data_IF_385407393009
#
_entry.id   IF_385407393009
#
_cell.length_a   1.000
_cell.length_b   1.000
_cell.length_c   1.000
_cell.angle_alpha   90.00
_cell.angle_beta   90.00
_cell.angle_gamma   90.00
#
_symmetry.space_group_name_H-M   'P 1'
#
loop_
_entity.id
_entity.type
_entity.pdbx_description
1 polymer ?
#
# COMPACT_ATOMS: atom_id res chain seq x y z
N UNK A 1 -28.56 5.85 -12.72
CA UNK A 1 -27.39 6.00 -11.56
C UNK A 1 -26.03 4.56 -12.16
N UNK A 2 -25.19 5.53 -12.15
CA UNK A 2 -23.88 5.28 -11.97
C UNK A 2 -23.34 4.35 -10.44
N UNK A 3 -23.67 3.07 -10.85
CA UNK A 3 -22.86 2.34 -9.84
C UNK A 3 -21.26 2.97 -9.58
N UNK A 4 -20.46 3.47 -8.60
CA UNK A 4 -19.73 3.57 -8.55
C UNK A 4 -18.81 1.95 -8.16
N UNK A 5 -18.11 1.83 -9.82
CA UNK A 5 -17.22 0.68 -9.23
C UNK A 5 -16.43 0.52 -8.12
N UNK A 6 -16.72 -0.11 -7.32
CA UNK A 6 -15.81 -0.29 -5.91
C UNK A 6 -14.98 -1.10 -6.14
N UNK A 7 -14.07 -0.18 -7.03
CA UNK A 7 -12.31 -0.96 -6.62
C UNK A 7 -11.97 -1.05 -5.78
N UNK A 8 -12.09 -1.92 -4.46
CA UNK A 8 -11.49 -2.51 -4.01
C UNK A 8 -10.04 -2.56 -4.18
N UNK A 9 -8.79 -2.26 -3.80
CA UNK A 9 -7.37 -2.51 -4.52
C UNK A 9 -7.15 -4.43 -3.85
N UNK A 10 -6.97 -4.89 -5.07
CA UNK A 10 -6.46 -5.94 -4.99
C UNK A 10 -5.28 -5.91 -4.36
N UNK A 11 -5.11 -7.22 -3.56
CA UNK A 11 -3.43 -7.37 -2.62
C UNK A 11 -3.86 -8.44 -1.19
N UNK A 12 -2.57 -8.49 -1.39
CA UNK A 12 -2.57 -10.05 0.03
C UNK A 12 -2.19 -9.49 1.44
N UNK A 13 -2.75 -10.43 2.03
CA UNK A 13 -2.15 -10.65 3.15
C UNK A 13 -0.86 -10.50 3.20
N UNK A 14 0.23 -9.80 4.13
CA UNK A 14 1.52 -9.29 3.89
C UNK A 14 2.16 -10.65 5.25
N UNK A 15 1.31 -10.60 6.22
CA UNK A 15 1.56 -11.64 6.95
C UNK A 15 2.03 -11.54 8.38
N UNK A 16 0.56 -10.42 8.68
CA UNK A 16 0.87 -10.04 10.07
C UNK A 16 0.17 -11.16 10.86
N UNK A 17 -1.37 -12.09 9.92
CA UNK A 17 -1.63 -12.88 11.00
C UNK A 17 -1.17 -14.44 10.34
N UNK A 18 -0.53 -14.78 9.34
CA UNK A 18 -0.08 -15.93 8.91
C UNK A 18 1.34 -16.23 9.63
N UNK A 19 2.23 -14.74 10.36
CA UNK A 19 2.85 -15.35 10.63
C UNK A 19 4.19 -15.42 9.85
N UNK A 20 4.27 -14.54 8.59
CA UNK A 20 5.50 -14.62 8.05
C UNK A 20 6.01 -12.93 8.40
N UNK A 21 5.43 -12.24 8.48
CA UNK A 21 6.17 -11.26 9.28
C UNK A 21 6.34 -11.65 10.99
N UNK A 22 7.52 -11.85 11.24
CA UNK A 22 8.27 -11.96 12.67
C UNK A 22 7.54 -11.38 13.31
N UNK A 23 8.06 -12.11 14.81
CA UNK A 23 7.93 -11.45 15.76
C UNK A 23 8.65 -10.65 16.08
N UNK A 24 10.09 -10.46 15.88
CA UNK A 24 10.80 -9.55 15.74
C UNK A 24 10.84 -7.98 15.09
N UNK A 25 9.91 -8.55 13.94
CA UNK A 25 9.50 -6.94 12.89
C UNK A 25 8.56 -6.26 13.43
N UNK A 26 7.89 -6.43 14.95
CA UNK A 26 6.75 -6.01 14.99
C UNK A 26 7.41 -5.25 16.52
N UNK A 27 7.32 -4.05 16.37
CA UNK A 27 7.91 -3.25 17.63
C UNK A 27 6.50 -2.24 17.86
N UNK A 28 6.91 -1.42 19.24
CA UNK A 28 5.37 -1.02 19.74
C UNK A 28 5.91 0.16 20.61
N UNK A 29 5.43 1.12 21.18
CA UNK A 29 5.81 2.17 21.67
C UNK A 29 6.06 2.24 23.54
N UNK A 30 5.07 1.30 23.84
CA UNK A 30 5.23 0.73 25.01
C UNK A 30 3.98 -1.14 24.81
N UNK A 31 3.71 -0.91 26.19
CA UNK A 31 3.03 -2.92 26.42
C UNK A 31 1.88 -2.46 27.53
N UNK A 32 0.83 -3.08 27.74
CA UNK A 32 0.14 -2.75 29.32
C UNK A 32 0.50 -3.98 30.08
N UNK A 33 1.61 -4.98 29.49
CA UNK A 33 1.94 -6.21 30.14
C UNK A 33 3.14 -6.37 29.62
N UNK A 34 3.65 -7.25 29.81
CA UNK A 34 5.38 -7.47 29.26
C UNK A 34 5.95 -7.50 28.15
N UNK A 35 6.76 -6.70 28.07
CA UNK A 35 7.49 -6.18 26.38
C UNK A 35 8.46 -7.24 25.84
N UNK A 36 8.00 -8.11 24.77
CA UNK A 36 7.67 -7.15 23.36
C UNK A 36 6.40 -8.02 23.58
N UNK A 37 5.37 -6.68 23.01
CA UNK A 37 4.06 -7.55 22.96
C UNK A 37 3.61 -6.94 21.25
N UNK A 38 4.48 -6.71 20.33
CA UNK A 38 3.81 -6.41 19.09
C UNK A 38 3.19 -7.77 18.61
N UNK A 39 3.64 -8.77 18.83
CA UNK A 39 2.76 -10.06 18.33
C UNK A 39 1.43 -10.36 18.68
N UNK A 40 0.92 -9.86 19.64
CA UNK A 40 -0.10 -9.96 19.88
C UNK A 40 -1.20 -8.90 19.13
N UNK A 41 -0.76 -7.70 18.27
CA UNK A 41 -1.35 -7.33 17.49
C UNK A 41 -1.79 -7.91 16.21
N UNK A 42 -1.63 -9.13 15.97
CA UNK A 42 -2.05 -10.09 14.54
C UNK A 42 -3.88 -10.08 14.47
N UNK A 43 -3.73 -10.13 12.82
CA UNK A 43 -5.33 -9.65 12.92
C UNK A 43 -5.98 -11.44 13.41
N UNK A 44 -7.10 -11.49 13.96
CA UNK A 44 -8.06 -12.91 14.50
C UNK A 44 -7.07 -13.49 15.72
N UNK A 45 -5.89 -12.80 16.06
CA UNK A 45 -5.35 -13.78 17.84
C UNK A 45 -6.34 -13.17 18.53
N UNK A 46 -5.98 -13.88 19.35
CA UNK A 46 -7.04 -14.44 21.02
C UNK A 46 -6.91 -13.21 21.65
N UNK A 47 -5.84 -12.55 21.26
CA UNK A 47 -5.11 -11.39 22.45
C UNK A 47 -4.60 -10.00 21.37
N UNK A 48 -4.66 -9.17 21.26
CA UNK A 48 -4.68 -7.69 20.81
C UNK A 48 -3.61 -7.37 21.77
N UNK A 49 -2.64 -6.18 20.80
CA UNK A 49 -1.55 -5.26 21.90
C UNK A 49 -2.65 -4.00 22.02
N UNK A 50 -1.92 -3.83 23.25
CA UNK A 50 -2.11 -2.60 24.69
C UNK A 50 -0.98 -2.12 24.57
N UNK A 51 -1.41 -0.80 24.29
CA UNK A 51 -0.30 0.32 24.58
C UNK A 51 -0.24 0.56 26.20
N UNK A 52 0.64 1.10 27.07
CA UNK A 52 0.45 1.11 28.50
C UNK A 52 -0.23 2.63 28.78
N UNK A 53 -0.86 2.12 29.80
CA UNK A 53 -1.92 2.99 30.27
C UNK A 53 -1.19 4.64 30.30
N UNK A 54 0.06 4.96 30.50
CA UNK A 54 1.05 6.37 30.31
C UNK A 54 1.55 6.69 29.10
N UNK A 55 0.43 5.59 28.06
CA UNK A 55 1.13 6.18 26.96
C UNK A 55 -0.08 5.74 25.84
N UNK A 56 -1.40 6.40 25.98
CA UNK A 56 -2.17 6.68 25.37
C UNK A 56 -2.90 7.94 24.73
N UNK A 57 -1.42 8.68 24.57
CA UNK A 57 -1.54 10.07 23.39
C UNK A 57 -1.30 9.70 22.40
N UNK A 58 0.26 9.12 22.27
CA UNK A 58 0.27 8.95 20.94
C UNK A 58 1.39 7.50 20.77
N UNK A 59 0.57 6.91 21.21
CA UNK A 59 1.29 4.96 20.93
C UNK A 59 1.63 4.60 19.34
N UNK A 60 2.34 4.17 19.40
CA UNK A 60 2.32 3.17 17.75
C UNK A 60 2.54 2.01 17.93
N UNK A 61 1.98 1.28 17.08
CA UNK A 61 2.79 -0.02 16.69
C UNK A 61 3.37 0.12 15.13
N UNK A 62 5.10 -0.83 14.72
CA UNK A 62 5.82 -0.29 13.72
C UNK A 62 6.00 -1.73 13.32
N UNK A 63 6.13 -2.04 11.82
CA UNK A 63 5.95 -3.14 11.27
C UNK A 63 7.79 -3.21 10.08
N UNK A 64 7.69 -3.97 10.40
CA UNK A 64 9.41 -3.85 9.51
C UNK A 64 9.47 -4.92 8.65
N UNK A 65 9.32 -4.88 6.86
CA UNK A 65 8.72 -5.63 6.06
C UNK A 65 10.02 -6.41 5.44
N UNK A 66 10.97 -5.71 5.99
CA UNK A 66 12.52 -6.19 5.27
C UNK A 66 12.66 -6.29 4.02
N UNK A 67 11.87 -5.50 3.35
CA UNK A 67 11.58 -5.06 1.68
C UNK A 67 11.21 -4.26 1.58
N UNK A 68 10.71 -3.67 0.34
CA UNK A 68 9.75 -2.88 -0.50
C UNK A 68 8.21 -3.36 -0.33
N UNK A 69 7.36 -3.12 0.12
CA UNK A 69 5.83 -3.41 -0.23
C UNK A 69 5.53 -2.09 -0.56
N UNK A 70 4.73 -2.80 -1.87
CA UNK A 70 3.22 -1.67 -1.88
C UNK A 70 1.87 -1.98 -0.91
N UNK A 71 1.72 -1.01 -0.16
CA UNK A 71 0.51 -1.19 1.06
C UNK A 71 -0.73 -0.44 0.42
N UNK A 72 -1.39 -1.45 -0.18
CA UNK A 72 -2.52 -0.82 -0.59
C UNK A 72 -4.16 -0.76 0.60
N UNK A 73 -3.65 -1.39 1.64
CA UNK A 73 -4.98 -0.90 2.57
C UNK A 73 -4.27 -2.01 3.83
N UNK A 74 -5.06 -1.23 5.03
CA UNK A 74 -4.91 -1.88 6.36
C UNK A 74 -5.99 -2.44 6.72
N UNK A 75 -5.87 -3.63 7.47
CA UNK A 75 -7.12 -4.21 8.23
C UNK A 75 -7.27 -4.13 9.72
N UNK A 76 -7.93 -3.56 10.27
CA UNK A 76 -7.87 -3.07 11.74
C UNK A 76 -9.27 -3.91 12.83
N UNK A 77 -8.82 -4.20 13.57
CA UNK A 77 -9.91 -5.31 14.62
C UNK A 77 -9.93 -4.75 16.28
N UNK A 78 -10.46 -4.48 17.04
CA UNK A 78 -10.43 -4.07 18.25
C UNK A 78 -9.92 -5.49 19.45
N UNK A 79 -9.73 -5.43 20.23
CA UNK A 79 -9.44 -6.40 21.31
C UNK A 79 -10.28 -6.64 22.45
N UNK A 80 -10.25 -7.39 23.33
CA UNK A 80 -11.42 -7.07 24.75
C UNK A 80 -11.82 -6.24 25.47
N UNK A 81 -12.52 -5.65 25.11
CA UNK A 81 -13.93 -4.79 25.10
C UNK A 81 -13.12 -3.13 24.94
N UNK A 82 -12.18 -3.34 23.94
CA UNK A 82 -11.42 -2.16 23.65
C UNK A 82 -11.11 -1.83 22.13
N UNK A 83 -11.03 -0.77 21.65
CA UNK A 83 -10.64 -0.93 19.87
C UNK A 83 -10.30 0.58 19.92
N UNK A 84 -9.39 0.77 19.04
CA UNK A 84 -9.51 1.78 18.08
C UNK A 84 -9.98 2.03 17.50
N UNK A 85 -10.65 3.44 17.39
CA UNK A 85 -11.80 4.25 16.90
C UNK A 85 -11.05 5.24 15.62
N UNK A 86 -9.91 6.09 15.64
CA UNK A 86 -9.12 6.44 14.88
C UNK A 86 -7.75 6.29 14.99
N UNK A 87 -7.31 6.24 14.11
CA UNK A 87 -5.46 6.26 13.91
C UNK A 87 -4.71 6.88 12.55
N UNK A 88 -3.48 7.42 12.55
CA UNK A 88 -2.74 8.23 12.01
C UNK A 88 -1.53 6.49 11.37
N UNK A 89 -1.47 7.15 10.42
CA UNK A 89 0.25 6.62 9.27
C UNK A 89 0.91 6.78 9.03
N UNK A 90 2.10 6.24 9.74
CA UNK A 90 3.52 7.10 8.93
C UNK A 90 4.47 5.88 8.20
N UNK A 91 5.34 6.29 7.48
CA UNK A 91 5.95 4.70 6.79
C UNK A 91 7.32 5.78 6.06
N UNK A 92 8.08 4.32 6.04
CA UNK A 92 9.14 5.15 5.09
C UNK A 92 9.90 4.03 5.07
N UNK A 93 11.34 3.77 4.52
CA UNK A 93 12.54 3.17 3.96
C UNK A 93 13.38 2.54 5.52
N UNK A 94 13.61 3.94 6.21
CA UNK A 94 14.75 3.89 7.43
C UNK A 94 13.59 3.76 8.82
N UNK A 95 14.13 3.02 9.78
CA UNK A 95 13.20 3.05 11.15
C UNK A 95 12.88 4.57 11.66
N UNK A 96 13.81 5.10 11.36
CA UNK A 96 13.73 6.47 12.80
C UNK A 96 13.33 7.47 11.34
N UNK A 97 13.08 7.47 10.52
CA UNK A 97 12.68 8.55 9.08
C UNK A 97 11.41 8.17 8.72
N UNK A 98 10.31 7.99 8.72
CA UNK A 98 9.11 7.76 8.90
C UNK A 98 8.31 9.49 8.32
N UNK A 99 7.68 9.02 7.08
CA UNK A 99 6.62 10.51 6.58
C UNK A 99 5.66 10.07 6.77
N UNK A 100 4.86 11.11 7.25
CA UNK A 100 3.20 10.99 7.97
C UNK A 100 2.32 11.04 6.53
N UNK A 101 1.37 10.14 6.68
CA UNK A 101 0.46 9.90 5.46
C UNK A 101 -0.34 11.09 5.47
N UNK A 102 -0.72 11.45 4.25
CA UNK A 102 -1.24 13.26 3.97
C UNK A 102 -2.16 13.19 2.85
N UNK A 103 -3.39 13.44 3.27
CA UNK A 103 -4.32 13.80 2.51
C UNK A 103 -3.37 14.47 1.19
N UNK A 104 -3.89 13.96 -0.06
CA UNK A 104 -3.18 14.60 -1.20
C UNK A 104 -3.42 16.05 -2.33
N UNK A 105 -4.82 16.09 -1.70
CA UNK A 105 -5.41 17.48 -2.48
C UNK A 105 -4.95 18.74 -1.14
N UNK A 106 -5.42 18.14 0.38
CA UNK A 106 -5.11 19.17 1.26
C UNK A 106 -3.42 19.36 1.98
N UNK A 107 -3.14 18.35 2.16
CA UNK A 107 -1.99 18.56 2.39
C UNK A 107 -1.62 18.49 3.85
N UNK A 108 -2.68 17.80 4.35
CA UNK A 108 -3.08 17.51 5.88
C UNK A 108 -3.22 16.05 6.16
N UNK A 109 -1.90 16.36 7.58
CA UNK A 109 -2.29 14.31 8.06
C UNK A 109 -3.76 13.94 8.26
N UNK A 110 -3.34 12.84 7.65
CA UNK A 110 -4.65 11.92 7.00
C UNK A 110 -4.99 11.22 8.65
N UNK A 111 -6.44 11.45 8.76
CA UNK A 111 -6.81 10.74 10.00
C UNK A 111 -7.77 9.77 9.64
N UNK A 112 -7.88 8.30 9.87
CA UNK A 112 -8.18 7.44 9.18
C UNK A 112 -9.64 6.78 10.53
N UNK A 113 -10.63 6.54 10.07
CA UNK A 113 -11.65 5.96 10.75
C UNK A 113 -11.20 4.99 10.88
N UNK A 114 -11.23 4.06 12.46
CA UNK A 114 -10.81 2.78 12.94
C UNK A 114 -12.19 1.98 13.33
N UNK A 115 -12.17 1.48 14.46
CA UNK A 115 -12.92 -0.20 14.59
C UNK A 115 -14.26 1.07 15.07
N UNK A 116 -15.59 0.30 15.53
CA UNK A 116 -16.67 0.41 16.18
C UNK A 116 -17.09 -0.29 17.18
N UNK A 117 -16.27 -1.60 17.42
CA UNK A 117 -16.19 -2.56 18.56
C UNK A 117 -15.49 -3.41 18.29
N UNK A 118 -15.27 -4.12 19.05
CA UNK A 118 -14.16 -5.21 19.81
C UNK A 118 -13.37 -6.64 18.45
N UNK A 119 -14.60 -6.83 17.67
CA UNK A 119 -14.49 -8.11 16.82
C UNK A 119 -14.85 -7.58 15.12
N UNK A 120 -15.38 -7.01 14.90
CA UNK A 120 -16.05 -6.79 13.60
C UNK A 120 -14.07 -6.10 12.91
N UNK A 121 -14.02 -6.84 11.90
CA UNK A 121 -12.71 -6.33 11.42
C UNK A 121 -13.53 -5.53 10.43
N UNK A 122 -12.35 -3.77 10.30
CA UNK A 122 -12.67 -3.27 9.22
C UNK A 122 -11.18 -2.63 7.79
N UNK A 123 -11.81 -2.99 7.15
CA UNK A 123 -10.56 -2.32 6.11
C UNK A 123 -10.28 -0.66 5.45
N UNK A 124 -9.54 -0.42 5.52
CA UNK A 124 -9.34 1.04 5.33
C UNK A 124 -8.19 0.90 4.19
N UNK A 125 -8.66 1.25 3.00
CA UNK A 125 -8.18 1.62 1.76
C UNK A 125 -7.68 2.67 1.69
N UNK A 126 -5.79 2.36 0.95
CA UNK A 126 -4.70 3.54 0.81
C UNK A 126 -5.66 4.34 -0.89
N UNK A 127 -5.12 5.53 -0.51
CA UNK A 127 -4.91 6.40 -2.14
C UNK A 127 -4.52 7.69 -1.64
N UNK A 128 -3.28 7.77 -2.09
CA UNK A 128 -2.38 6.81 -2.97
C UNK A 128 -1.90 5.63 -1.70
N UNK A 129 -1.24 4.57 -2.82
CA UNK A 129 -0.61 3.57 -2.18
C UNK A 129 0.70 3.61 -1.17
N UNK A 130 0.87 3.35 -0.71
CA UNK A 130 2.14 3.46 0.47
C UNK A 130 3.20 2.62 -0.24
N UNK A 131 4.96 3.24 -0.91
CA UNK A 131 5.43 2.04 -0.88
C UNK A 131 6.74 1.99 0.40
N UNK A 132 7.21 1.18 1.00
CA UNK A 132 7.47 1.16 2.34
C UNK A 132 8.53 -0.02 2.69
N UNK A 133 9.67 0.13 3.36
CA UNK A 133 9.97 -1.01 4.62
C UNK A 133 9.23 -1.09 5.79
N UNK A 134 8.81 0.24 6.40
CA UNK A 134 8.59 0.07 7.78
C UNK A 134 7.30 0.97 7.52
N UNK A 135 6.47 0.50 8.15
CA UNK A 135 5.10 0.97 8.12
C UNK A 135 4.32 1.42 9.74
N UNK A 136 4.20 2.23 10.25
CA UNK A 136 3.78 2.30 11.63
C UNK A 136 2.62 3.16 11.90
N UNK A 137 1.47 1.90 12.51
CA UNK A 137 -0.08 2.58 12.81
C UNK A 137 -0.02 3.39 14.16
N UNK A 138 -0.65 4.66 14.02
CA UNK A 138 -0.65 5.23 15.35
C UNK A 138 -2.02 5.53 16.00
N UNK A 139 -2.79 4.96 16.59
CA UNK A 139 -4.09 5.14 17.24
C UNK A 139 -3.85 6.32 18.00
N UNK A 140 -5.41 7.33 17.61
CA UNK A 140 -5.32 8.77 17.69
C UNK A 140 -6.67 8.75 19.34
N UNK A 141 -7.57 8.09 18.59
CA UNK A 141 -8.60 7.96 19.68
C UNK A 141 -9.20 6.65 19.94
N UNK A 142 -9.92 6.09 21.15
CA UNK A 142 -10.04 4.48 21.66
C UNK A 142 -11.23 4.67 22.29
N UNK A 143 -11.73 3.61 22.23
CA UNK A 143 -13.21 3.37 23.28
C UNK A 143 -12.25 2.49 24.31
N UNK A 144 -12.53 3.22 25.84
CA UNK A 144 -11.65 2.89 26.71
C UNK A 144 -9.91 3.42 26.66
N UNK A 145 -9.30 2.01 26.00
CA UNK A 145 -7.80 2.14 26.15
C UNK A 145 -7.57 1.67 24.93
N UNK A 146 -5.88 2.04 24.13
CA UNK A 146 -5.57 1.73 22.88
C UNK A 146 -5.33 0.73 22.82
N UNK A 147 -6.24 -0.42 21.90
CA UNK A 147 -6.26 -2.08 22.08
C UNK A 147 -6.27 -2.48 20.22
N UNK A 148 -5.26 -3.03 19.88
CA UNK A 148 -5.83 -3.49 18.00
C UNK A 148 -4.82 -4.62 18.20
N UNK A 149 -5.59 -5.15 16.76
CA UNK A 149 -5.14 -6.20 16.06
C UNK A 149 -5.15 -5.77 14.76
N UNK A 150 -4.20 -5.72 13.71
CA UNK A 150 -3.93 -5.62 12.51
C UNK A 150 -3.85 -6.60 11.18
N UNK A 151 -3.91 -6.69 10.07
CA UNK A 151 -3.08 -7.04 8.97
C UNK A 151 -2.93 -6.01 7.51
N UNK A 152 -1.36 -6.03 6.82
CA UNK A 152 -1.34 -5.23 5.85
C UNK A 152 -1.92 -5.72 4.53
N UNK A 153 -2.10 -5.55 3.90
CA UNK A 153 -2.79 -5.79 2.58
C UNK A 153 -1.63 -4.68 1.43
N UNK A 154 -1.60 -5.93 0.91
CA UNK A 154 -0.79 -5.05 -0.56
C UNK A 154 0.14 -6.46 -1.34
N UNK A 155 1.52 -5.54 -2.00
CA UNK A 155 1.81 -6.55 -2.75
C UNK A 155 3.81 -6.49 -2.43
N UNK A 156 4.04 -7.79 -2.57
CA UNK A 156 5.47 -7.74 -2.37
C UNK A 156 5.79 -9.11 -1.70
N UNK A 157 7.44 -9.38 -1.35
CA UNK A 157 8.30 -8.49 -1.74
C UNK A 157 9.00 -7.68 -2.63
N UNK A 158 8.90 -6.72 -3.23
CA UNK A 158 9.07 -6.02 -4.55
C UNK A 158 10.77 -6.45 -4.97
N UNK A 159 11.22 -6.63 -5.85
CA UNK A 159 13.02 -7.18 -5.84
C UNK A 159 13.81 -6.08 -5.55
N UNK A 160 14.93 -6.06 -5.20
CA UNK A 160 16.33 -4.94 -4.55
C UNK A 160 16.42 -4.32 -5.63
N UNK A 161 15.73 -3.81 -6.79
CA UNK A 161 16.64 -3.12 -7.55
C UNK A 161 15.69 -1.89 -7.20
N UNK A 162 14.48 -1.93 -7.15
CA UNK A 162 13.79 -0.72 -6.29
C UNK A 162 14.65 0.55 -4.82
N UNK A 163 15.61 -0.86 -4.27
CA UNK A 163 16.48 -0.03 -3.40
C UNK A 163 17.85 0.55 -4.10
N UNK A 164 17.39 0.26 -5.64
CA UNK A 164 18.67 0.86 -6.54
C UNK A 164 18.35 2.22 -7.11
N UNK A 165 16.88 2.20 -7.30
CA UNK A 165 16.41 3.74 -7.95
C UNK A 165 16.39 4.88 -6.78
N UNK A 166 16.65 4.48 -5.22
CA UNK A 166 16.67 5.47 -4.12
C UNK A 166 18.69 5.78 -3.95
N UNK A 167 19.23 5.42 -4.61
CA UNK A 167 21.26 4.96 -4.99
C UNK A 167 21.27 6.04 -5.62
N UNK A 168 21.21 7.32 -5.66
CA UNK A 168 21.55 8.46 -6.95
C UNK A 168 22.90 8.09 -6.75
N UNK A 169 23.28 7.57 -7.48
CA UNK A 169 25.03 7.83 -7.88
C UNK A 169 25.17 8.07 -9.28
N UNK A 170 24.04 8.56 -9.95
CA UNK A 170 23.92 8.39 -11.68
C UNK A 170 24.19 7.77 -12.54
N UNK A 171 24.42 6.33 -12.53
CA UNK A 171 24.79 5.08 -13.33
C UNK A 171 23.62 4.58 -12.78
N UNK A 172 22.83 4.63 -14.26
CA UNK A 172 21.67 3.44 -14.60
C UNK A 172 22.80 1.88 -14.57
N UNK A 173 22.76 1.47 -13.81
CA UNK A 173 23.26 0.18 -13.22
C UNK A 173 22.46 -0.45 -13.31
N UNK A 174 22.73 -1.55 -14.77
CA UNK A 174 21.52 -2.59 -14.93
C UNK A 174 20.28 -2.34 -15.45
N UNK A 175 20.28 -2.90 -16.77
CA UNK A 175 18.61 -2.18 -17.74
C UNK A 175 17.69 -3.01 -16.37
N UNK A 176 16.54 -2.03 -15.91
CA UNK A 176 15.70 -2.77 -15.47
C UNK A 176 14.45 -3.85 -15.52
N UNK A 177 13.92 -4.49 -14.80
CA UNK A 177 13.48 -5.46 -15.23
C UNK A 177 11.89 -4.97 -16.25
N UNK A 178 12.10 -5.24 -17.29
CA UNK A 178 10.82 -5.04 -18.17
C UNK A 178 9.23 -5.08 -17.44
N UNK A 179 8.70 -3.92 -17.33
CA UNK A 179 6.97 -3.89 -16.51
C UNK A 179 5.89 -4.50 -17.33
N UNK A 180 6.47 -4.86 -18.78
CA UNK A 180 5.01 -5.89 -19.47
C UNK A 180 4.61 -5.10 -20.52
N UNK A 181 5.58 -4.00 -20.99
CA UNK A 181 4.55 -3.52 -21.83
C UNK A 181 5.11 -4.43 -23.57
N UNK A 182 6.13 -5.34 -23.13
CA UNK A 182 6.89 -5.81 -24.25
C UNK A 182 5.76 -7.10 -24.81
N UNK A 183 5.97 -7.93 -23.27
CA UNK A 183 5.39 -9.07 -23.18
C UNK A 183 3.97 -9.51 -22.48
N UNK A 184 3.04 -8.28 -22.63
CA UNK A 184 1.75 -8.15 -22.68
C UNK A 184 1.59 -8.61 -21.11
N UNK A 185 2.51 -8.22 -19.98
CA UNK A 185 1.84 -7.82 -18.52
C UNK A 185 1.07 -6.72 -18.00
N UNK A 186 1.59 -5.85 -18.68
CA UNK A 186 0.61 -4.73 -19.15
C UNK A 186 -0.63 -5.08 -20.54
N UNK A 187 -1.91 -4.93 -19.94
CA UNK A 187 -2.84 -5.18 -20.72
C UNK A 187 -3.21 -4.08 -22.22
N UNK A 188 -3.60 -4.28 -23.41
CA UNK A 188 -3.58 -3.17 -24.10
C UNK A 188 -4.47 -1.93 -23.39
N UNK A 189 -5.57 -1.83 -22.71
CA UNK A 189 -6.26 -1.23 -21.97
C UNK A 189 -5.64 0.05 -21.18
N UNK A 190 -4.23 -0.59 -21.16
CA UNK A 190 -3.55 0.03 -19.83
C UNK A 190 -2.61 1.10 -20.94
N UNK A 191 -2.88 0.85 -22.47
CA UNK A 191 -1.96 1.78 -22.81
C UNK A 191 -3.19 2.35 -23.88
N UNK A 192 -3.16 4.10 -23.74
CA UNK A 192 -3.81 4.82 -24.16
C UNK A 192 -2.97 5.86 -24.70
N UNK A 193 -3.83 6.92 -25.50
CA UNK A 193 -3.27 8.18 -26.56
C UNK A 193 -4.22 8.97 -26.30
N UNK A 194 -3.82 10.34 -26.46
CA UNK A 194 -4.57 11.51 -26.89
C UNK A 194 -4.83 11.08 -27.87
N UNK A 195 -4.37 10.88 -29.41
CA UNK A 195 -4.86 10.59 -30.76
C UNK A 195 -4.37 9.50 -31.23
N UNK A 196 -5.09 8.44 -32.13
CA UNK A 196 -4.52 7.55 -32.62
C UNK A 196 -4.86 7.55 -34.39
N UNK A 197 -3.91 7.27 -35.07
CA UNK A 197 -4.64 6.21 -36.44
C UNK A 197 -5.05 5.29 -36.70
N UNK A 198 -6.11 4.58 -37.04
CA UNK A 198 -6.69 3.78 -37.03
C UNK A 198 -6.09 2.10 -37.26
N UNK A 199 -4.98 2.29 -37.80
CA UNK A 199 -3.89 1.28 -38.13
C UNK A 199 -2.94 0.95 -36.78
N UNK A 200 -2.87 2.31 -36.69
CA UNK A 200 -1.36 2.17 -36.16
C UNK A 200 -2.09 3.00 -33.74
N UNK A 201 -3.28 2.29 -33.18
CA UNK A 201 -3.48 1.82 -31.98
C UNK A 201 -2.31 2.24 -31.16
N UNK A 202 -2.62 2.79 -29.78
CA UNK A 202 -1.75 3.58 -28.28
C UNK A 202 -1.02 1.42 -27.87
N UNK A 203 -2.10 1.03 -28.57
CA UNK A 203 -1.48 -0.68 -27.99
C UNK A 203 -0.67 -1.49 -28.93
N UNK A 204 -0.58 -0.86 -29.94
CA UNK A 204 0.72 -1.41 -30.88
C UNK A 204 2.15 -0.77 -30.82
N UNK A 205 2.31 0.03 -29.35
CA UNK A 205 3.10 0.64 -29.20
C UNK A 205 4.39 0.21 -27.99
N UNK A 206 4.12 -1.07 -28.40
CA UNK A 206 5.00 -2.45 -27.43
C UNK A 206 6.48 -3.08 -28.26
N UNK A 207 7.51 -2.67 -27.43
CA UNK A 207 8.97 -2.89 -27.99
C UNK A 207 8.77 -4.60 -28.53
N UNK A 208 9.52 -4.54 -29.45
CA UNK A 208 9.98 -5.80 -30.15
C UNK A 208 8.62 -7.00 -30.79
N UNK A 209 7.94 -6.20 -30.94
CA UNK A 209 6.03 -6.53 -31.40
C UNK A 209 6.58 -7.42 -32.55
N UNK A 210 5.95 -8.87 -32.17
CA UNK A 210 5.85 -10.11 -33.67
C UNK A 210 5.13 -9.43 -34.70
N UNK A 211 4.49 -8.49 -34.84
CA UNK A 211 3.46 -8.57 -35.55
C UNK A 211 4.00 -6.99 -36.34
N UNK A 212 5.09 -6.31 -35.80
CA UNK A 212 5.52 -4.78 -36.81
C UNK A 212 4.51 -4.08 -35.82
N UNK A 213 5.03 -2.42 -36.26
CA UNK A 213 3.98 -1.80 -35.67
C UNK A 213 4.72 -1.25 -34.64
N UNK A 214 3.99 0.69 -34.26
CA UNK A 214 3.76 1.26 -33.43
C UNK A 214 2.72 2.43 -33.40
N UNK A 215 2.70 3.06 -32.53
CA UNK A 215 1.96 4.32 -32.07
C UNK A 215 1.92 5.54 -32.97
N UNK A 216 0.69 5.93 -33.76
CA UNK A 216 1.20 6.99 -35.03
C UNK A 216 -0.22 7.91 -34.19
N UNK A 217 -0.15 8.94 -33.73
CA UNK A 217 -1.01 10.01 -33.58
C UNK A 217 -1.46 10.71 -34.91
N UNK A 218 -3.11 11.15 -34.83
CA UNK A 218 -3.69 11.78 -36.07
C UNK A 218 -2.43 13.22 -36.31
N UNK A 219 -2.39 13.53 -37.75
CA UNK A 219 -1.62 14.48 -38.18
C UNK A 219 -1.94 16.00 -37.69
N UNK A 220 -3.49 15.64 -37.43
CA UNK A 220 -4.33 16.99 -36.50
C UNK A 220 -4.18 17.05 -35.35
N UNK A 221 -2.82 16.33 -34.82
CA UNK A 221 -2.88 16.38 -33.27
C UNK A 221 -1.61 17.64 -32.84
N UNK A 222 -1.72 18.57 -32.32
CA UNK A 222 -0.54 19.50 -32.31
C UNK A 222 0.17 18.79 -30.55
N UNK A 223 -0.31 18.17 -30.17
CA UNK A 223 0.02 17.88 -28.90
C UNK A 223 -0.32 16.60 -28.53
N UNK A 224 0.43 15.69 -29.28
CA UNK A 224 -0.07 13.79 -28.86
C UNK A 224 1.01 13.50 -27.91
N UNK A 225 -0.01 12.84 -27.18
CA UNK A 225 0.72 12.13 -25.84
C UNK A 225 0.37 10.41 -25.82
N UNK A 226 1.52 9.38 -25.56
CA UNK A 226 0.76 8.37 -25.17
C UNK A 226 0.91 7.94 -23.44
N UNK A 227 0.41 7.55 -22.93
CA UNK A 227 0.57 7.45 -21.48
C UNK A 227 0.34 5.49 -21.29
N UNK A 228 0.82 5.29 -20.39
CA UNK A 228 0.77 3.83 -19.81
C UNK A 228 1.02 3.89 -18.37
N UNK A 229 -0.46 3.14 -18.03
CA UNK A 229 -1.14 3.08 -16.90
C UNK A 229 -0.53 1.91 -16.33
N UNK A 230 0.28 2.13 -15.12
CA UNK A 230 1.04 0.79 -14.50
C UNK A 230 0.46 0.74 -13.29
N UNK A 231 -0.81 1.03 -13.22
CA UNK A 231 -1.76 0.58 -11.86
C UNK A 231 -2.68 -0.69 -12.40
N UNK A 232 -2.46 -1.78 -11.74
CA UNK A 232 -2.55 -3.38 -11.85
C UNK A 232 -4.38 -3.16 -11.02
N UNK A 233 -5.13 -2.54 -12.35
CA UNK A 233 -6.69 -2.31 -12.10
C UNK A 233 -7.15 -3.96 -12.78
N UNK A 234 -7.01 -5.44 -11.83
CA UNK A 234 -8.15 -6.05 -12.49
C UNK A 234 -9.00 -5.68 -11.20
N UNK A 235 -10.10 -5.22 -12.38
CA UNK A 235 -11.50 -5.34 -11.84
C UNK A 235 -11.97 -6.69 -12.15
N UNK A 236 -12.18 -7.44 -11.31
CA UNK A 236 -12.64 -8.42 -11.70
C UNK A 236 -13.88 -8.48 -12.01
N UNK A 237 -14.75 -8.54 -13.28
CA UNK A 237 -16.28 -8.93 -13.67
C UNK A 237 -16.75 -9.51 -12.56
N UNK A 238 -17.95 -9.32 -11.64
CA UNK A 238 -18.65 -10.26 -10.57
C UNK A 238 -19.84 -9.95 -12.36
#
# INVERSE_FOLDING_TARGET
MLTALKCAPSGRPLGMESGDISNADITTSSCATTSPCGHEARLNAMTSWMAALNDQTEPYIQIHLRAYHMITAIVTQGGTDKWVTSFKISYGVEETDLTIYTDVDEGTEMVFPGNYDNTTSVTTSLTPYILAKYISIRPKSSNSTVSMRLELIGYGPLPDHVDDIHKRDGTCLDKGIPLGVENGDIGDESLTAHTSEPSDPSHTARLNSVTGGGWIPLNTDSTPFLQVSTLFYRCDVV
#
